data_IF_065829117515
#
_entry.id   IF_065829117515
#
_cell.length_a   1.000
_cell.length_b   1.000
_cell.length_c   1.000
_cell.angle_alpha   90.00
_cell.angle_beta   90.00
_cell.angle_gamma   90.00
#
_symmetry.space_group_name_H-M   'P 1'
#
loop_
_entity.id
_entity.type
_entity.pdbx_description
1 polymer ?
#
# COMPACT_ATOMS: atom_id res chain seq x y z
N UNK A 1 9.09 -16.70 14.19
CA UNK A 1 10.44 -15.76 13.28
C UNK A 1 9.32 -14.43 12.80
N UNK A 2 8.66 -14.66 11.77
CA UNK A 2 7.79 -13.40 11.37
C UNK A 2 8.16 -12.56 12.45
N UNK A 3 6.68 -12.61 13.54
CA UNK A 3 6.80 -11.20 14.47
C UNK A 3 8.77 -10.45 14.65
N UNK A 4 9.42 -10.75 14.69
CA UNK A 4 11.13 -10.56 14.84
C UNK A 4 11.57 -10.12 13.67
N UNK A 5 11.07 -10.67 12.50
CA UNK A 5 11.43 -9.91 11.38
C UNK A 5 10.41 -8.80 10.88
N UNK A 6 9.32 -8.86 11.30
CA UNK A 6 8.38 -7.06 11.11
C UNK A 6 8.69 -6.33 12.00
N UNK A 7 8.72 -6.67 13.33
CA UNK A 7 9.89 -5.68 14.38
C UNK A 7 11.27 -5.02 13.58
N UNK A 8 11.83 -6.04 13.24
CA UNK A 8 13.25 -5.40 12.79
C UNK A 8 12.95 -4.75 11.29
N UNK A 9 12.50 -5.07 10.52
CA UNK A 9 11.98 -4.28 9.12
C UNK A 9 10.98 -2.86 9.50
N UNK A 10 10.25 -2.89 10.50
CA UNK A 10 9.35 -1.95 10.56
C UNK A 10 10.08 -0.83 11.41
N UNK A 11 11.41 -1.35 12.18
CA UNK A 11 12.07 -0.26 12.68
C UNK A 11 13.21 0.28 11.97
N UNK A 12 13.66 -0.46 10.94
CA UNK A 12 14.45 0.02 9.75
C UNK A 12 13.70 1.05 8.81
N UNK A 13 12.50 0.86 8.47
CA UNK A 13 11.70 1.56 7.62
C UNK A 13 11.32 3.08 8.77
N UNK A 14 11.03 2.66 9.95
CA UNK A 14 10.89 4.25 10.97
C UNK A 14 12.04 4.78 10.95
N UNK A 15 13.14 4.03 11.27
CA UNK A 15 14.21 4.84 11.65
C UNK A 15 15.18 5.57 10.02
N UNK A 16 14.73 5.22 9.04
CA UNK A 16 15.11 5.73 7.45
C UNK A 16 14.15 6.70 7.26
N UNK A 17 13.03 7.05 7.84
CA UNK A 17 12.05 7.59 7.34
C UNK A 17 11.50 7.08 5.48
N UNK A 18 11.80 5.72 5.54
CA UNK A 18 11.42 4.66 4.47
C UNK A 18 10.08 4.82 4.01
N UNK A 19 8.64 4.84 5.08
CA UNK A 19 7.44 4.80 4.01
C UNK A 19 7.03 5.96 4.15
N UNK A 20 5.77 5.90 3.34
CA UNK A 20 5.36 7.39 2.57
C UNK A 20 4.21 8.00 4.14
N UNK A 21 4.25 8.74 4.51
CA UNK A 21 4.45 9.58 5.45
C UNK A 21 2.79 9.97 5.42
N UNK A 22 2.17 9.81 4.50
CA UNK A 22 0.41 9.81 4.96
C UNK A 22 -0.15 8.58 4.36
N UNK A 23 0.68 7.43 4.45
CA UNK A 23 -0.07 5.87 4.61
C UNK A 23 0.00 5.87 6.42
N UNK A 24 -1.60 5.78 6.74
CA UNK A 24 -1.55 5.20 8.04
C UNK A 24 -1.84 3.68 8.36
N UNK A 25 -2.44 3.42 7.11
CA UNK A 25 -2.75 1.55 7.37
C UNK A 25 -1.47 1.16 7.89
N UNK A 26 -1.79 -0.02 8.99
CA UNK A 26 -0.56 -0.93 9.51
C UNK A 26 0.51 -0.21 10.10
N UNK A 27 0.83 0.93 10.63
CA UNK A 27 1.74 1.91 10.54
C UNK A 27 1.03 2.22 12.44
N UNK A 28 2.53 2.33 13.81
CA UNK A 28 1.96 2.35 14.93
C UNK A 28 1.59 3.70 14.91
N UNK A 29 0.77 3.94 16.01
CA UNK A 29 0.31 4.99 16.47
C UNK A 29 -0.35 5.98 15.49
N UNK A 30 -0.91 5.42 14.08
CA UNK A 30 -1.81 5.81 13.09
C UNK A 30 -2.75 4.87 12.84
N UNK A 31 -3.93 5.02 12.97
CA UNK A 31 -5.06 4.94 12.57
C UNK A 31 -6.04 5.34 11.18
N UNK A 32 -7.70 4.52 10.90
CA UNK A 32 -8.10 4.97 10.24
C UNK A 32 -8.87 6.50 10.43
N UNK A 33 -9.02 6.34 12.20
CA UNK A 33 -9.49 7.71 12.89
C UNK A 33 -8.24 8.87 12.21
N UNK A 34 -7.13 8.26 12.73
CA UNK A 34 -6.26 9.93 12.43
C UNK A 34 -6.40 10.37 11.01
N UNK A 35 -6.06 9.23 9.99
CA UNK A 35 -6.69 9.53 8.66
C UNK A 35 -7.63 10.43 8.40
N UNK A 36 -8.83 10.04 8.79
CA UNK A 36 -10.13 10.77 8.70
C UNK A 36 -10.06 12.22 8.49
N UNK A 37 -9.45 12.14 10.50
CA UNK A 37 -9.66 13.73 10.95
C UNK A 37 -8.41 14.79 10.20
N UNK A 38 -7.64 13.98 9.46
CA UNK A 38 -6.71 14.96 8.64
C UNK A 38 -7.32 15.19 7.30
N UNK A 39 -7.76 14.43 6.78
CA UNK A 39 -8.49 14.06 5.24
C UNK A 39 -9.85 14.99 5.59
N UNK A 40 -10.50 15.43 6.47
CA UNK A 40 -11.82 16.12 6.79
C UNK A 40 -11.10 17.77 7.28
N UNK A 41 -9.92 17.23 7.85
CA UNK A 41 -9.45 19.15 8.41
C UNK A 41 -9.24 19.75 6.71
N UNK A 42 -8.56 18.90 6.14
CA UNK A 42 -7.68 19.54 4.64
C UNK A 42 -9.06 20.06 3.94
N UNK A 43 -10.22 19.38 3.92
CA UNK A 43 -11.30 19.38 3.11
C UNK A 43 -12.06 20.72 3.88
N UNK A 44 -12.48 20.65 5.09
CA UNK A 44 -13.03 21.94 5.74
C UNK A 44 -12.36 23.51 5.44
N UNK A 45 -11.00 23.31 5.60
CA UNK A 45 -10.21 24.41 5.15
C UNK A 45 -10.53 24.92 3.95
N UNK A 46 -10.57 24.23 2.60
CA UNK A 46 -10.45 24.88 1.64
C UNK A 46 -11.95 24.92 1.33
N UNK A 47 -13.37 24.78 1.81
CA UNK A 47 -14.42 24.64 2.15
C UNK A 47 -14.54 25.90 2.52
N UNK A 48 -13.74 26.71 3.29
CA UNK A 48 -13.58 27.57 4.64
C UNK A 48 -12.62 28.81 3.70
N UNK A 49 -12.16 28.78 2.73
CA UNK A 49 -11.80 29.77 1.99
C UNK A 49 -12.37 29.61 1.08
N UNK A 50 -14.36 29.18 0.54
CA UNK A 50 -14.70 29.14 -0.54
C UNK A 50 -13.81 28.78 -1.63
N UNK A 51 -12.92 27.85 -1.69
CA UNK A 51 -12.01 26.43 -2.54
C UNK A 51 -13.07 25.27 -3.11
N UNK A 52 -13.09 25.07 -4.31
CA UNK A 52 -13.70 23.68 -5.06
C UNK A 52 -12.37 22.54 -4.35
N UNK A 53 -12.88 21.81 -3.66
CA UNK A 53 -11.28 20.49 -3.83
C UNK A 53 -12.33 19.09 -4.49
N UNK A 54 -11.58 18.42 -5.39
CA UNK A 54 -12.17 17.39 -6.16
C UNK A 54 -10.96 16.38 -5.81
N UNK A 55 -11.55 15.19 -5.15
CA UNK A 55 -11.41 13.77 -4.46
C UNK A 55 -11.49 12.73 -5.81
N UNK A 56 -10.25 11.81 -5.90
CA UNK A 56 -10.41 10.63 -6.53
C UNK A 56 -11.03 9.23 -5.48
N UNK A 57 -11.53 8.50 -5.21
CA UNK A 57 -11.66 7.72 -4.05
C UNK A 57 -10.97 6.17 -5.14
N UNK A 58 -10.23 5.72 -4.59
CA UNK A 58 -9.64 3.76 -5.15
C UNK A 58 -9.48 2.96 -4.69
N UNK A 59 -10.36 2.04 -4.54
CA UNK A 59 -9.78 1.01 -4.00
C UNK A 59 -9.26 -0.15 -5.20
N UNK A 60 -8.30 -1.00 -4.69
CA UNK A 60 -7.44 -2.14 -5.34
C UNK A 60 -8.15 -3.44 -4.87
N UNK A 61 -8.69 -4.02 -6.04
CA UNK A 61 -9.75 -5.17 -5.99
C UNK A 61 -8.43 -6.45 -6.19
N UNK A 62 -8.43 -7.17 -4.90
CA UNK A 62 -7.41 -7.90 -4.35
C UNK A 62 -6.18 -8.11 -4.09
N UNK A 63 -6.26 -6.63 -3.57
CA UNK A 63 -4.39 -5.87 -3.24
C UNK A 63 -3.26 -6.89 -3.15
N UNK A 64 -4.31 -7.87 -2.03
CA UNK A 64 -2.98 -8.58 -1.63
C UNK A 64 -2.69 -9.57 -2.14
N UNK A 65 -3.67 -10.33 -3.00
CA UNK A 65 -4.06 -11.42 -3.99
C UNK A 65 -2.69 -10.91 -4.84
N UNK A 66 -2.67 -10.04 -5.48
CA UNK A 66 -2.19 -9.12 -6.90
C UNK A 66 -0.60 -9.01 -6.25
N UNK A 67 0.04 -9.45 -5.04
CA UNK A 67 1.58 -8.81 -4.83
C UNK A 67 2.34 -9.78 -5.79
N UNK A 68 3.17 -8.85 -6.54
CA UNK A 68 3.83 -9.74 -7.47
C UNK A 68 5.07 -10.10 -6.69
N UNK A 69 5.83 -11.08 -6.21
CA UNK A 69 6.82 -11.41 -5.10
C UNK A 69 8.13 -11.09 -5.76
N UNK A 70 8.36 -11.10 -7.21
CA UNK A 70 9.62 -10.48 -7.89
C UNK A 70 9.60 -8.83 -7.68
N UNK A 71 8.69 -8.65 -8.19
CA UNK A 71 8.69 -6.84 -7.81
C UNK A 71 8.94 -6.39 -6.27
N UNK A 72 8.02 -7.71 -5.35
CA UNK A 72 8.24 -7.07 -3.72
C UNK A 72 9.61 -7.53 -3.45
N UNK A 73 10.27 -8.38 -4.19
CA UNK A 73 11.70 -9.11 -3.45
C UNK A 73 12.45 -7.22 -4.39
N UNK A 74 12.43 -7.22 -5.34
CA UNK A 74 12.89 -6.18 -5.98
C UNK A 74 12.48 -4.83 -5.26
N UNK A 75 11.58 -4.22 -4.65
CA UNK A 75 11.47 -3.32 -3.60
C UNK A 75 12.33 -3.16 -2.39
N UNK A 76 11.88 -4.37 -1.96
CA UNK A 76 12.28 -4.61 -0.69
C UNK A 76 14.54 -4.38 -0.56
N UNK A 77 15.19 -4.76 -1.45
CA UNK A 77 16.15 -4.94 -2.21
C UNK A 77 16.39 -3.20 -1.95
N UNK A 78 15.55 -2.75 -2.61
CA UNK A 78 15.68 -0.81 -3.20
C UNK A 78 15.96 -0.32 -1.70
N UNK A 79 15.24 -0.73 -0.81
CA UNK A 79 15.01 -0.03 0.64
C UNK A 79 15.84 -0.85 1.66
N UNK A 80 16.68 -1.32 1.47
CA UNK A 80 17.88 -2.37 1.83
C UNK A 80 17.52 -3.38 2.88
N UNK A 81 16.04 -3.61 2.64
CA UNK A 81 16.05 -5.00 3.25
C UNK A 81 16.12 -6.27 2.48
N UNK A 82 17.64 -6.91 2.56
CA UNK A 82 18.46 -7.66 1.79
C UNK A 82 18.92 -8.49 2.48
N UNK A 83 20.20 -9.31 1.97
CA UNK A 83 20.66 -10.66 2.40
C UNK A 83 20.03 -11.59 3.06
N UNK A 84 20.06 -12.21 4.06
CA UNK A 84 19.75 -13.33 4.64
C UNK A 84 18.34 -12.79 5.45
N UNK A 85 17.51 -11.39 5.83
CA UNK A 85 16.15 -11.13 5.95
C UNK A 85 15.35 -11.36 4.70
N UNK A 86 15.94 -10.56 3.34
CA UNK A 86 15.17 -10.79 1.75
C UNK A 86 15.10 -12.58 1.17
N UNK A 87 16.51 -13.06 1.99
CA UNK A 87 16.17 -14.20 1.43
C UNK A 87 15.30 -15.62 2.41
N UNK A 88 15.07 -15.06 3.30
CA UNK A 88 13.99 -15.63 4.28
C UNK A 88 13.19 -15.24 3.60
N UNK A 89 12.33 -14.08 3.27
CA UNK A 89 10.87 -13.29 2.90
C UNK A 89 10.80 -14.02 1.66
N UNK A 90 11.76 -14.00 0.99
CA UNK A 90 11.43 -14.71 -0.63
C UNK A 90 11.49 -16.25 -0.16
N UNK A 91 12.02 -17.19 0.75
CA UNK A 91 11.65 -18.20 0.94
C UNK A 91 10.25 -19.13 1.18
N UNK A 92 9.85 -17.24 2.51
CA UNK A 92 8.59 -18.05 3.38
C UNK A 92 7.27 -17.16 1.97
N UNK A 93 7.36 -16.64 1.12
CA UNK A 93 6.52 -16.13 -0.25
C UNK A 93 6.59 -17.28 -1.23
N UNK A 94 7.78 -18.33 -1.66
CA UNK A 94 7.93 -19.31 -2.32
C UNK A 94 7.20 -20.67 -1.85
N UNK A 95 7.25 -21.43 -2.99
CA UNK A 95 6.60 -22.75 -3.17
C UNK A 95 6.14 -23.11 -2.02
N UNK A 96 4.91 -22.07 -2.05
CA UNK A 96 3.53 -22.23 -1.86
C UNK A 96 2.31 -23.10 -2.63
N UNK A 97 1.48 -23.89 -2.05
CA UNK A 97 0.52 -24.19 -2.78
C UNK A 97 -0.87 -24.13 -1.66
N UNK A 98 -1.98 -23.84 -2.31
CA UNK A 98 -3.53 -23.92 -1.45
C UNK A 98 -4.28 -25.07 -2.39
N UNK A 99 -5.45 -25.35 -1.70
CA UNK A 99 -6.37 -26.27 -1.87
C UNK A 99 -7.78 -25.59 -1.31
N UNK A 100 -9.01 -25.85 -1.71
CA UNK A 100 -10.16 -25.65 -1.13
C UNK A 100 -10.61 -26.98 -0.30
N UNK A 101 -11.42 -26.62 0.52
CA UNK A 101 -11.87 -27.64 1.66
C UNK A 101 -13.24 -27.57 1.64
N UNK A 102 -14.20 -28.38 1.40
CA UNK A 102 -15.60 -28.45 1.34
C UNK A 102 -16.12 -29.65 2.32
N UNK A 103 -16.57 -29.32 3.14
CA UNK A 103 -17.30 -30.64 4.20
C UNK A 103 -16.43 -31.74 4.07
N UNK A 104 -14.64 -31.50 4.18
CA UNK A 104 -13.46 -32.82 4.48
C UNK A 104 -13.19 -33.09 3.22
N UNK A 105 -13.98 -32.73 2.18
CA UNK A 105 -12.99 -32.90 0.64
C UNK A 105 -11.96 -32.23 0.36
N UNK A 106 -11.24 -32.11 -0.25
CA UNK A 106 -10.07 -30.99 -0.83
C UNK A 106 -9.99 -31.50 -1.93
N UNK A 107 -9.68 -30.25 -2.92
CA UNK A 107 -9.43 -29.85 -4.25
C UNK A 107 -8.02 -30.58 -4.33
N UNK A 108 -7.81 -30.57 -5.76
CA UNK A 108 -6.44 -30.65 -6.02
C UNK A 108 -5.71 -29.25 -5.24
N UNK A 109 -4.60 -29.71 -5.01
CA UNK A 109 -3.00 -28.26 -4.91
C UNK A 109 -2.93 -27.50 -6.38
N UNK A 110 -3.13 -26.19 -5.59
CA UNK A 110 -2.12 -25.43 -6.93
C UNK A 110 -1.32 -24.48 -6.65
N UNK A 111 -0.25 -24.22 -7.40
CA UNK A 111 0.68 -23.42 -6.72
C UNK A 111 0.51 -21.63 -6.62
N UNK A 112 0.65 -21.00 -5.74
CA UNK A 112 0.48 -19.80 -5.87
C UNK A 112 1.96 -18.75 -6.20
N UNK A 113 1.47 -18.38 -6.96
CA UNK A 113 2.23 -17.65 -8.09
C UNK A 113 2.52 -15.83 -7.47
N UNK A 114 1.73 -15.23 -6.43
CA UNK A 114 0.97 -14.10 -6.39
C UNK A 114 0.41 -13.90 -4.84
N UNK A 115 0.42 -12.91 -4.43
CA UNK A 115 -0.29 -12.59 -3.20
C UNK A 115 0.52 -12.79 -1.90
N UNK A 116 0.98 -12.19 -1.31
CA UNK A 116 0.86 -12.70 0.26
C UNK A 116 -0.09 -12.94 1.07
N UNK A 117 0.06 -14.27 2.21
CA UNK A 117 -0.64 -14.84 2.92
C UNK A 117 -1.54 -14.21 3.83
N UNK A 118 -2.71 -14.13 3.72
CA UNK A 118 -3.27 -13.11 4.67
C UNK A 118 -3.70 -13.74 5.64
N UNK A 119 -3.56 -13.35 7.28
CA UNK A 119 -3.30 -14.14 8.51
C UNK A 119 -1.91 -14.26 8.83
N UNK A 120 -0.89 -13.85 8.16
CA UNK A 120 0.53 -13.45 8.89
C UNK A 120 0.53 -12.32 9.28
N UNK A 121 1.74 -12.23 10.59
CA UNK A 121 1.78 -11.12 11.02
C UNK A 121 2.91 -10.44 10.00
N UNK A 122 3.77 -10.88 9.28
CA UNK A 122 4.41 -10.17 8.26
C UNK A 122 3.64 -9.50 7.34
N UNK A 123 2.76 -9.94 6.47
CA UNK A 123 2.27 -9.36 5.66
C UNK A 123 1.87 -8.09 5.01
N UNK A 124 0.86 -7.43 6.25
CA UNK A 124 0.41 -5.93 6.70
C UNK A 124 2.04 -5.38 5.96
N UNK A 125 2.94 -5.65 6.38
CA UNK A 125 4.57 -4.76 6.39
C UNK A 125 4.50 -4.64 5.40
N UNK A 126 4.94 -6.12 4.29
CA UNK A 126 5.49 -6.27 3.40
C UNK A 126 4.63 -5.57 2.24
N UNK A 127 3.03 -5.39 2.54
CA UNK A 127 2.14 -5.00 1.18
C UNK A 127 2.30 -3.40 1.45
N UNK A 128 2.83 -2.81 2.74
CA UNK A 128 3.51 -0.91 2.66
C UNK A 128 4.22 -0.91 2.06
N UNK A 129 5.70 -2.05 2.04
CA UNK A 129 7.03 -1.76 1.07
C UNK A 129 6.43 -2.35 -0.36
N UNK A 130 5.42 -2.73 -0.63
CA UNK A 130 4.70 -2.66 -1.96
C UNK A 130 4.46 -1.84 -2.64
N UNK A 131 3.25 -1.08 -1.73
CA UNK A 131 2.61 -0.14 -2.59
C UNK A 131 3.17 1.50 -1.91
N UNK A 132 4.52 1.67 -1.67
CA UNK A 132 4.98 2.58 -0.82
C UNK A 132 5.26 3.73 -2.09
N UNK A 133 5.95 3.15 -3.29
CA UNK A 133 5.85 4.48 -4.22
C UNK A 133 4.84 4.65 -5.16
N UNK A 134 3.80 4.13 -4.85
CA UNK A 134 2.72 4.80 -5.73
C UNK A 134 2.15 6.24 -5.65
N UNK A 135 2.38 6.87 -4.45
CA UNK A 135 2.17 8.10 -4.94
C UNK A 135 3.56 9.12 -5.42
N UNK A 136 4.71 8.06 -5.67
CA UNK A 136 5.85 9.26 -6.75
C UNK A 136 5.21 10.06 -7.82
N UNK A 137 5.94 10.91 -8.35
CA UNK A 137 5.71 11.71 -9.13
C UNK A 137 3.69 12.19 -9.53
N UNK A 138 3.82 11.86 -7.80
CA UNK A 138 1.61 12.24 -8.10
C UNK A 138 1.77 13.46 -7.54
N UNK A 139 1.00 14.96 -8.33
CA UNK A 139 1.29 16.01 -7.75
C UNK A 139 -0.31 16.09 -6.75
N UNK A 140 -1.25 15.69 -6.66
CA UNK A 140 -2.49 15.78 -5.85
C UNK A 140 -1.71 15.44 -4.77
N UNK A 141 -2.38 15.56 -3.55
CA UNK A 141 -2.38 15.21 -2.49
C UNK A 141 -3.01 13.53 -1.86
N UNK A 142 -2.21 12.93 -1.70
CA UNK A 142 -2.40 11.40 -1.68
C UNK A 142 -2.51 10.88 -0.43
N UNK A 143 -3.31 10.29 0.16
CA UNK A 143 -3.67 9.61 1.58
C UNK A 143 -4.02 8.02 1.54
N UNK A 144 -2.95 7.29 2.09
CA UNK A 144 -3.42 6.01 2.31
C UNK A 144 -3.46 4.99 3.42
N UNK A 145 -4.53 4.16 3.52
CA UNK A 145 -4.92 3.60 4.61
C UNK A 145 -5.12 1.87 4.21
N UNK A 146 -3.76 1.22 3.78
CA UNK A 146 -2.98 0.18 3.47
C UNK A 146 -3.40 0.33 1.99
N UNK A 147 -4.57 -0.67 1.18
CA UNK A 147 -4.33 -0.60 -0.14
C UNK A 147 -5.69 1.29 -0.60
N UNK A 148 -6.82 1.37 0.32
CA UNK A 148 -7.47 2.41 0.22
C UNK A 148 -6.87 3.67 0.03
N UNK A 149 -7.07 3.91 -1.12
CA UNK A 149 -6.22 5.46 -1.45
C UNK A 149 -7.00 6.19 -1.79
N UNK A 150 -6.97 7.84 -1.68
CA UNK A 150 -7.46 8.62 -1.83
C UNK A 150 -6.71 9.88 -2.04
N UNK A 151 -7.19 10.35 -3.25
CA UNK A 151 -6.12 11.21 -3.81
C UNK A 151 -7.13 12.86 -3.94
N UNK A 152 -6.43 14.17 -4.03
CA UNK A 152 -7.30 14.77 -3.50
C UNK A 152 -6.34 16.26 -3.87
N UNK A 153 -7.55 17.32 -5.13
CA UNK A 153 -6.63 18.29 -5.21
C UNK A 153 -7.53 19.76 -5.17
N UNK A 154 -7.24 20.78 -4.81
CA UNK A 154 -8.06 22.05 -4.67
C UNK A 154 -7.67 22.54 -6.29
N UNK A 155 -9.64 22.81 -6.79
CA UNK A 155 -9.39 23.08 -8.01
C UNK A 155 -9.64 24.58 -7.87
N UNK A 156 -8.90 25.75 -8.51
CA UNK A 156 -8.79 26.76 -8.84
C UNK A 156 -8.94 27.63 -10.36
N UNK A 157 -8.47 26.28 -11.41
CA UNK A 157 -8.19 26.55 -12.46
C UNK A 157 -8.54 25.24 -13.52
N UNK A 158 -8.63 25.32 -14.94
CA UNK A 158 -8.80 23.81 -15.19
C UNK A 158 -7.76 23.29 -15.81
N UNK A 159 -6.76 24.17 -15.60
CA UNK A 159 -5.04 23.47 -14.97
C UNK A 159 -5.26 22.59 -13.90
N UNK A 160 -5.63 22.78 -12.80
CA UNK A 160 -5.39 21.72 -11.77
C UNK A 160 -6.47 20.88 -11.95
N UNK A 161 -7.90 20.44 -12.34
CA UNK A 161 -8.43 19.76 -12.90
C UNK A 161 -7.60 18.48 -14.37
N UNK A 162 -6.81 19.01 -14.97
CA UNK A 162 -5.87 18.50 -15.87
C UNK A 162 -4.84 17.57 -14.98
N UNK A 163 -4.29 18.05 -14.28
CA UNK A 163 -3.37 17.86 -13.14
C UNK A 163 -3.94 16.45 -12.35
N UNK A 164 -4.95 16.68 -11.93
CA UNK A 164 -5.80 15.95 -11.11
C UNK A 164 -5.71 14.56 -12.32
N UNK A 165 -6.38 14.66 -13.07
CA UNK A 165 -6.62 13.91 -14.48
C UNK A 165 -5.75 13.07 -14.42
N UNK A 166 -4.35 13.30 -15.13
CA UNK A 166 -3.07 13.47 -15.30
C UNK A 166 -2.80 12.65 -14.05
N UNK A 167 -2.77 12.82 -12.77
CA UNK A 167 -2.09 11.70 -11.44
C UNK A 167 -3.30 10.66 -11.94
N UNK A 168 -4.73 10.89 -12.20
CA UNK A 168 -5.13 9.56 -11.87
C UNK A 168 -4.38 8.70 -13.04
N UNK A 169 -4.34 8.87 -14.29
CA UNK A 169 -4.15 8.30 -15.37
C UNK A 169 -2.35 7.86 -14.92
N UNK A 170 -1.55 8.43 -14.02
CA UNK A 170 -0.50 7.67 -13.20
C UNK A 170 -0.49 6.49 -12.91
N UNK A 171 -1.67 6.64 -11.81
CA UNK A 171 -2.15 6.02 -10.84
C UNK A 171 -2.83 4.77 -11.20
N UNK A 172 -3.41 5.20 -12.22
CA UNK A 172 -3.94 3.57 -13.05
C UNK A 172 -2.99 3.08 -13.83
N UNK A 173 -1.93 3.75 -14.09
CA UNK A 173 -0.60 3.03 -15.12
C UNK A 173 -0.01 2.03 -13.83
N UNK A 174 0.20 3.16 -12.79
CA UNK A 174 0.71 2.16 -11.62
C UNK A 174 0.65 0.69 -11.60
N UNK A 175 -0.90 1.12 -11.29
CA UNK A 175 -1.56 -0.74 -10.70
C UNK A 175 -1.30 -1.86 -11.90
N UNK A 176 -1.01 -1.14 -13.18
CA UNK A 176 -1.02 -2.31 -14.40
C UNK A 176 0.25 -2.85 -14.15
#
# INVERSE_FOLDING_TARGET
MEHIITSHIMKHADTHNILYPLQHGFRKGLSCETQLIEFVDDITRNIDAGKQTDCLIMDFSKAFDKVTHSLLQHKLDHYDIRGKTGEWIKTFLSDRSQSVVIEGESSDKIPVESGVPQGSVLVPSLFLFYINDMPEGITSKVRLFADDTIAYLTISSDQDARTLQSDLDKLTKWET
#
